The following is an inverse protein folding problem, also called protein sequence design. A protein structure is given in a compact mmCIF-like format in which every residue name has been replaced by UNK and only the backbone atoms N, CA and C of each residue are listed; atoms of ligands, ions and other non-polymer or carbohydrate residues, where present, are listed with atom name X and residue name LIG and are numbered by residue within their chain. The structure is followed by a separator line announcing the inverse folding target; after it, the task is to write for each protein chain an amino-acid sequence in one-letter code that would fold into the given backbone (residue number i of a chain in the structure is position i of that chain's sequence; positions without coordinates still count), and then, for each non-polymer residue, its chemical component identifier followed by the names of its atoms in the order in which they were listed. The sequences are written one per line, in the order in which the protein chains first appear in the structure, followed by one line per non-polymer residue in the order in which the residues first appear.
data_IF_609736285516
#
_entry.id   IF_609736285516
#
_cell.length_a   1.000
_cell.length_b   1.000
_cell.length_c   1.000
_cell.angle_alpha   90.00
_cell.angle_beta   90.00
_cell.angle_gamma   90.00
#
_symmetry.space_group_name_H-M   'P 1'
#
loop_
_entity.id
_entity.type
_entity.pdbx_description
1 polymer ?
#
# COMPACT_ATOMS: atom_id res chain seq x y z
N UNK A 1 16.34 5.85 8.89
CA UNK A 1 16.28 6.06 7.64
C UNK A 1 14.66 5.69 7.24
N UNK A 2 13.87 6.37 6.92
CA UNK A 2 12.50 6.17 6.35
C UNK A 2 12.50 5.23 5.06
N UNK A 3 12.04 4.17 4.98
CA UNK A 3 12.40 3.60 3.73
C UNK A 3 11.12 3.66 2.85
N UNK A 4 10.89 4.27 1.81
CA UNK A 4 9.72 4.52 1.15
C UNK A 4 9.13 3.24 0.75
N UNK A 5 7.91 2.62 1.07
CA UNK A 5 7.24 1.64 0.70
C UNK A 5 6.06 1.50 -0.57
N UNK A 6 6.77 0.96 -1.45
CA UNK A 6 6.19 1.00 -2.76
C UNK A 6 4.14 0.86 -2.98
N UNK A 7 3.61 1.95 -3.09
CA UNK A 7 2.21 1.76 -3.29
C UNK A 7 1.93 0.90 -4.65
N UNK A 8 1.14 0.05 -4.06
CA UNK A 8 0.98 -1.59 -5.06
C UNK A 8 -0.61 -1.42 -5.47
N UNK A 9 -1.21 -1.64 -6.18
CA UNK A 9 -2.37 -2.33 -6.36
C UNK A 9 -2.91 -3.69 -6.49
N UNK A 10 -4.22 -3.69 -6.27
CA UNK A 10 -4.73 -5.25 -6.50
C UNK A 10 -3.88 -6.46 -7.50
N UNK A 11 -3.33 -7.56 -7.50
CA UNK A 11 -2.99 -8.52 -8.16
C UNK A 11 -3.94 -9.43 -8.12
N UNK A 12 -4.42 -9.22 -9.94
CA UNK A 12 -5.51 -10.13 -9.61
C UNK A 12 -5.24 -10.98 -11.32
N UNK A 13 -5.26 -12.41 -11.87
CA UNK A 13 -5.13 -12.93 -12.82
C UNK A 13 -3.50 -12.76 -13.59
N UNK A 14 -2.51 -12.29 -12.63
CA UNK A 14 -1.28 -12.22 -12.96
C UNK A 14 -0.92 -10.83 -13.41
N UNK A 15 -1.93 -9.75 -13.28
CA UNK A 15 -1.93 -8.13 -13.44
C UNK A 15 -2.07 -7.22 -12.41
N UNK A 16 -1.78 -6.01 -12.02
CA UNK A 16 -1.69 -4.82 -11.49
C UNK A 16 -3.27 -4.02 -11.90
N UNK A 17 -4.25 -4.15 -11.07
CA UNK A 17 -5.43 -3.75 -11.17
C UNK A 17 -5.96 -2.80 -10.16
N UNK A 18 -6.20 -2.06 -10.28
CA UNK A 18 -6.59 -0.54 -9.25
C UNK A 18 -8.15 -0.95 -9.20
N UNK A 19 -7.97 -1.08 -7.18
CA UNK A 19 -9.61 -1.54 -6.97
C UNK A 19 -10.79 -0.37 -7.39
N UNK A 20 -12.18 -1.16 -7.92
CA UNK A 20 -12.70 -0.49 -8.29
C UNK A 20 -13.24 0.86 -7.75
N UNK A 21 -13.45 0.71 -6.09
CA UNK A 21 -13.71 2.05 -5.35
C UNK A 21 -12.72 2.81 -5.23
N UNK A 22 -11.27 2.26 -6.04
CA UNK A 22 -10.22 3.65 -5.31
C UNK A 22 -10.17 3.88 -3.91
N UNK A 23 -10.38 2.60 -2.99
CA UNK A 23 -9.73 3.34 -2.00
C UNK A 23 -8.48 2.51 -1.17
N UNK A 24 -7.83 3.42 -0.58
CA UNK A 24 -6.70 2.62 0.07
C UNK A 24 -6.67 2.08 1.80
N UNK A 25 -5.88 2.00 2.40
CA UNK A 25 -5.73 1.80 3.93
C UNK A 25 -4.45 2.64 3.96
N UNK A 26 -3.68 3.03 4.54
CA UNK A 26 -2.11 3.26 5.31
C UNK A 26 -1.45 2.25 5.87
N UNK A 27 -0.32 2.24 5.90
CA UNK A 27 0.71 0.98 6.15
C UNK A 27 1.22 1.94 7.35
N UNK A 28 1.28 1.46 8.85
CA UNK A 28 1.52 1.77 9.84
C UNK A 28 2.84 0.87 10.37
N UNK A 29 4.32 2.09 10.50
CA UNK A 29 4.96 1.12 11.21
C UNK A 29 4.97 0.81 12.81
N UNK A 30 4.98 -0.32 13.20
CA UNK A 30 4.05 -0.46 14.52
C UNK A 30 5.22 0.06 15.62
N UNK A 31 6.52 0.02 14.91
CA UNK A 31 8.07 1.13 15.81
C UNK A 31 7.54 1.73 16.48
N UNK A 32 7.39 3.00 15.66
CA UNK A 32 6.89 3.99 15.57
C UNK A 32 5.93 4.90 15.68
N UNK A 33 4.87 4.10 14.77
CA UNK A 33 3.68 4.79 14.60
C UNK A 33 3.70 5.69 13.57
N UNK A 34 4.69 5.71 12.83
CA UNK A 34 4.40 6.81 11.60
C UNK A 34 3.23 5.80 10.71
N UNK A 35 2.93 6.69 9.66
CA UNK A 35 2.70 6.21 7.81
C UNK A 35 3.65 6.16 7.22
N UNK A 36 3.82 4.98 6.39
CA UNK A 36 4.85 4.77 5.94
C UNK A 36 4.91 4.45 3.95
#
# INVERSE_FOLDING_TARGET
MAITVPRRQLFIGGQWTEPLRRQTLPVVNPATEDII
#
